data_IF_976600382269
#
_entry.id   IF_976600382269
#
_cell.length_a   1.000
_cell.length_b   1.000
_cell.length_c   1.000
_cell.angle_alpha   90.00
_cell.angle_beta   90.00
_cell.angle_gamma   90.00
#
_symmetry.space_group_name_H-M   'P 1'
#
loop_
_entity.id
_entity.type
_entity.pdbx_description
1 polymer ?
#
# COMPACT_ATOMS: atom_id res chain seq x y z
N UNK A 1 -26.87 -15.02 12.78
CA UNK A 1 -27.77 -15.33 11.57
C UNK A 1 -27.69 -16.47 10.61
N UNK A 2 -28.43 -17.56 11.00
CA UNK A 2 -28.23 -18.69 10.16
C UNK A 2 -28.20 -17.96 8.67
N UNK A 3 -27.14 -18.26 7.79
CA UNK A 3 -27.26 -17.95 6.22
C UNK A 3 -27.85 -19.39 5.39
N UNK A 4 -29.25 -19.18 4.47
CA UNK A 4 -30.07 -20.00 3.82
C UNK A 4 -28.92 -20.17 2.54
N UNK A 5 -28.45 -21.00 2.54
CA UNK A 5 -27.77 -21.45 1.10
C UNK A 5 -27.47 -23.18 1.42
N UNK A 6 -28.18 -24.31 1.18
CA UNK A 6 -28.33 -25.58 1.11
C UNK A 6 -29.02 -25.89 0.45
N UNK A 7 -29.65 -25.93 -0.48
CA UNK A 7 -31.15 -25.88 -1.05
C UNK A 7 -31.12 -27.47 -2.04
N UNK A 8 -30.71 -28.77 -1.66
CA UNK A 8 -29.71 -29.99 -1.71
C UNK A 8 -29.10 -30.69 -1.40
N UNK A 9 -28.33 -29.90 -0.32
CA UNK A 9 -27.34 -31.42 0.38
C UNK A 9 -27.68 -31.32 1.99
N UNK A 10 -26.89 -32.48 3.04
CA UNK A 10 -27.37 -33.22 4.09
C UNK A 10 -26.67 -31.80 4.94
N UNK A 11 -26.18 -30.78 4.83
CA UNK A 11 -25.74 -30.10 5.52
C UNK A 11 -26.42 -28.72 5.99
N UNK A 12 -27.53 -29.06 5.17
CA UNK A 12 -28.57 -27.94 5.37
C UNK A 12 -29.41 -27.85 6.54
N UNK A 13 -29.00 -28.64 7.49
CA UNK A 13 -29.65 -28.58 8.68
C UNK A 13 -28.70 -28.61 9.67
N UNK A 14 -26.96 -28.31 9.26
CA UNK A 14 -25.85 -28.43 9.89
C UNK A 14 -25.97 -26.93 10.69
N UNK A 15 -25.83 -26.65 11.68
CA UNK A 15 -25.34 -24.78 11.97
C UNK A 15 -24.00 -24.74 12.25
N UNK A 16 -23.03 -23.85 10.99
CA UNK A 16 -21.42 -24.12 10.98
C UNK A 16 -20.94 -22.63 11.57
N UNK A 17 -20.29 -22.97 12.26
CA UNK A 17 -19.74 -21.51 12.80
C UNK A 17 -17.81 -21.38 12.43
N UNK A 18 -17.53 -20.38 11.87
CA UNK A 18 -16.16 -20.47 12.29
C UNK A 18 -15.45 -19.14 12.90
N UNK A 19 -14.84 -19.26 13.75
CA UNK A 19 -13.86 -18.56 15.38
C UNK A 19 -12.53 -18.87 15.32
N UNK A 20 -12.35 -17.86 15.38
CA UNK A 20 -10.66 -17.91 16.28
C UNK A 20 -10.62 -18.20 17.70
N UNK A 21 -10.21 -19.45 18.01
CA UNK A 21 -10.00 -19.98 19.27
C UNK A 21 -9.15 -19.21 20.04
N UNK A 22 -9.51 -18.55 21.49
CA UNK A 22 -8.88 -18.19 21.88
C UNK A 22 -8.14 -18.88 23.04
N UNK A 23 -7.78 -19.93 23.78
CA UNK A 23 -7.50 -21.05 24.19
C UNK A 23 -6.42 -21.52 23.94
N UNK A 24 -5.58 -21.55 24.70
CA UNK A 24 -4.09 -22.29 24.52
C UNK A 24 -4.11 -23.83 24.43
N UNK A 25 -3.54 -24.83 23.60
CA UNK A 25 -2.60 -24.35 23.08
C UNK A 25 -3.05 -23.98 21.49
N UNK A 26 -4.06 -24.06 21.23
CA UNK A 26 -4.36 -23.42 19.74
C UNK A 26 -4.83 -22.19 19.78
N UNK A 27 -3.85 -21.35 20.25
CA UNK A 27 -4.63 -19.85 20.35
C UNK A 27 -4.42 -18.96 18.78
N UNK A 28 -4.86 -17.92 18.50
CA UNK A 28 -5.48 -17.08 17.28
C UNK A 28 -5.68 -18.62 16.16
N UNK A 29 -5.91 -20.02 16.34
CA UNK A 29 -6.04 -20.64 15.05
C UNK A 29 -7.53 -20.94 15.32
N UNK A 30 -7.73 -20.88 13.24
CA UNK A 30 -9.02 -20.96 12.70
C UNK A 30 -9.65 -22.13 13.52
N UNK A 31 -11.05 -21.77 13.82
CA UNK A 31 -11.85 -23.47 14.12
C UNK A 31 -12.68 -22.88 13.52
N UNK A 32 -13.45 -24.63 13.38
CA UNK A 32 -14.71 -24.59 13.13
C UNK A 32 -15.52 -25.82 13.98
N UNK A 33 -16.86 -24.96 14.33
CA UNK A 33 -17.85 -25.54 14.96
C UNK A 33 -19.20 -26.07 14.23
N UNK A 34 -19.21 -27.07 14.52
CA UNK A 34 -20.25 -27.91 13.84
C UNK A 34 -21.52 -28.62 14.55
N UNK A 35 -22.88 -27.67 14.79
CA UNK A 35 -23.80 -28.62 15.51
C UNK A 35 -25.02 -28.77 14.85
N UNK A 36 -25.61 -29.73 15.28
CA UNK A 36 -27.50 -29.99 14.84
C UNK A 36 -28.30 -29.05 15.52
N UNK A 37 -28.63 -28.29 14.94
CA UNK A 37 -29.80 -27.54 15.31
C UNK A 37 -31.25 -28.35 16.68
N UNK A 38 -31.29 -28.37 17.27
CA UNK A 38 -32.02 -29.63 18.34
C UNK A 38 -31.37 -30.30 19.21
N UNK A 39 -30.12 -30.58 18.70
CA UNK A 39 -29.04 -31.85 19.39
C UNK A 39 -28.31 -31.04 20.25
N UNK A 40 -27.90 -31.51 21.33
CA UNK A 40 -26.68 -30.62 22.19
C UNK A 40 -25.86 -31.61 22.18
N UNK A 41 -25.74 -32.79 22.35
CA UNK A 41 -24.71 -33.89 21.88
C UNK A 41 -23.80 -34.15 21.11
N UNK A 42 -23.74 -33.74 19.84
CA UNK A 42 -23.48 -33.90 18.77
C UNK A 42 -22.86 -32.34 18.55
N UNK A 43 -21.93 -31.66 18.99
CA UNK A 43 -21.47 -30.45 18.46
C UNK A 43 -19.88 -31.04 18.35
N UNK A 44 -18.94 -30.69 16.88
CA UNK A 44 -17.86 -31.09 16.99
C UNK A 44 -16.95 -29.83 16.90
N UNK A 45 -15.82 -29.76 17.81
CA UNK A 45 -15.27 -28.31 17.10
C UNK A 45 -13.42 -29.21 17.04
N UNK A 46 -13.22 -28.15 15.90
CA UNK A 46 -12.05 -29.36 15.73
C UNK A 46 -11.24 -27.68 14.39
N UNK A 47 -9.55 -28.02 14.66
CA UNK A 47 -9.08 -26.87 13.77
C UNK A 47 -9.78 -26.97 12.20
N UNK A 48 -9.83 -25.45 11.73
CA UNK A 48 -10.08 -25.65 10.26
C UNK A 48 -9.45 -25.99 9.15
N UNK A 49 -9.36 -27.24 8.53
CA UNK A 49 -8.42 -27.73 7.91
C UNK A 49 -9.47 -27.35 6.58
N UNK A 50 -8.97 -27.29 5.25
CA UNK A 50 -9.27 -27.08 3.99
C UNK A 50 -10.50 -27.27 3.79
N UNK A 51 -11.00 -28.84 3.60
CA UNK A 51 -12.03 -29.87 3.67
C UNK A 51 -13.34 -28.94 4.11
N UNK A 52 -13.22 -28.30 5.38
CA UNK A 52 -14.34 -27.78 5.52
C UNK A 52 -14.38 -26.40 5.10
N UNK A 53 -13.21 -25.38 4.43
CA UNK A 53 -13.46 -24.10 4.20
C UNK A 53 -14.51 -24.49 1.96
N UNK A 54 -13.74 -25.75 1.82
CA UNK A 54 -14.71 -26.30 0.54
C UNK A 54 -15.89 -26.59 0.68
N UNK A 55 -16.40 -27.11 2.31
CA UNK A 55 -17.70 -27.99 2.54
C UNK A 55 -18.78 -26.61 2.77
N UNK A 56 -18.21 -25.35 3.24
CA UNK A 56 -18.50 -24.36 4.12
C UNK A 56 -18.16 -22.99 3.60
N UNK A 57 -18.05 -22.81 2.10
CA UNK A 57 -17.53 -21.95 1.47
C UNK A 57 -17.71 -20.68 2.55
N UNK A 58 -19.41 -20.15 2.20
CA UNK A 58 -20.02 -18.98 2.62
C UNK A 58 -19.71 -18.72 4.01
N UNK A 59 -19.36 -19.50 4.90
CA UNK A 59 -19.12 -19.71 6.46
C UNK A 59 -17.77 -19.30 6.62
N UNK A 60 -16.72 -19.36 5.90
CA UNK A 60 -15.67 -19.41 5.40
C UNK A 60 -15.54 -17.99 5.38
N UNK A 61 -15.93 -17.54 4.18
CA UNK A 61 -15.99 -16.26 3.38
C UNK A 61 -16.71 -15.53 4.17
N UNK A 62 -17.36 -15.69 5.25
CA UNK A 62 -17.91 -14.58 6.42
C UNK A 62 -17.24 -14.52 7.61
N UNK A 63 -16.67 -15.53 7.69
CA UNK A 63 -15.34 -15.06 8.79
C UNK A 63 -14.37 -14.60 8.56
N UNK A 64 -13.73 -15.14 7.06
CA UNK A 64 -12.58 -13.73 6.57
C UNK A 64 -13.18 -12.95 6.20
N UNK A 65 -14.40 -12.51 6.00
CA UNK A 65 -15.00 -10.71 5.79
C UNK A 65 -15.28 -10.06 7.00
N UNK A 66 -14.91 -10.85 8.41
CA UNK A 66 -15.08 -10.30 9.90
C UNK A 66 -14.06 -10.03 10.35
N UNK A 67 -12.84 -11.03 10.10
CA UNK A 67 -11.80 -11.23 10.28
C UNK A 67 -10.70 -10.36 9.99
N UNK A 68 -11.09 -10.60 8.34
CA UNK A 68 -10.50 -9.03 7.72
C UNK A 68 -11.15 -8.02 8.13
N UNK A 69 -10.68 -7.38 8.90
CA UNK A 69 -10.62 -5.92 9.35
C UNK A 69 -10.40 -5.32 8.09
N UNK A 70 -11.94 -5.03 7.59
CA UNK A 70 -11.79 -5.06 5.66
C UNK A 70 -10.28 -4.23 5.93
N UNK A 71 -9.46 -4.92 4.72
CA UNK A 71 -8.45 -4.32 4.71
C UNK A 71 -8.49 -2.48 4.07
N UNK A 72 -8.19 -1.92 4.91
CA UNK A 72 -8.97 -0.44 5.19
C UNK A 72 -7.59 0.11 4.23
N UNK A 73 -8.33 0.19 2.86
CA UNK A 73 -7.54 0.90 1.64
C UNK A 73 -7.72 2.47 1.98
N UNK A 74 -7.51 3.19 2.34
CA UNK A 74 -7.02 4.36 2.12
C UNK A 74 -6.75 5.13 3.95
N UNK A 75 -6.89 6.12 3.78
CA UNK A 75 -6.75 7.35 5.31
C UNK A 75 -7.73 7.11 5.97
N UNK A 76 -7.10 6.36 7.54
CA UNK A 76 -8.28 5.86 8.52
C UNK A 76 -8.84 7.59 8.81
N UNK A 77 -10.62 6.95 9.78
CA UNK A 77 -10.99 8.29 10.10
C UNK A 77 -10.19 8.56 11.17
N UNK A 78 -9.62 7.87 12.03
CA UNK A 78 -8.98 8.31 13.18
C UNK A 78 -7.92 8.83 12.95
N UNK A 79 -6.87 8.58 11.96
CA UNK A 79 -6.24 9.66 11.26
C UNK A 79 -6.11 10.89 10.81
N UNK A 80 -7.39 11.14 10.25
CA UNK A 80 -7.95 12.29 10.59
C UNK A 80 -8.24 13.45 11.83
N UNK A 81 -8.88 12.72 12.46
CA UNK A 81 -9.05 13.10 13.54
C UNK A 81 -8.18 13.87 14.32
N UNK A 82 -7.12 13.40 14.54
CA UNK A 82 -5.53 13.39 14.70
C UNK A 82 -4.90 14.67 14.37
N UNK A 83 -4.79 14.09 13.40
CA UNK A 83 -4.22 15.88 11.83
C UNK A 83 -5.25 16.88 12.33
N UNK A 84 -6.48 17.31 12.28
CA UNK A 84 -7.18 18.09 12.09
C UNK A 84 -8.49 18.28 13.29
N UNK A 85 -8.44 17.86 14.60
CA UNK A 85 -9.37 17.96 15.53
C UNK A 85 -10.42 19.22 15.02
N UNK A 86 -9.46 20.59 15.03
CA UNK A 86 -11.04 21.01 14.58
C UNK A 86 -11.96 21.33 13.71
N UNK A 87 -11.22 20.47 12.27
CA UNK A 87 -12.14 20.25 11.42
C UNK A 87 -13.03 18.80 11.17
N UNK A 88 -12.38 18.22 12.27
CA UNK A 88 -13.44 16.62 12.88
C UNK A 88 -13.34 16.47 13.78
N UNK A 89 -14.42 16.28 14.47
CA UNK A 89 -14.47 15.89 16.32
C UNK A 89 -14.43 14.81 16.28
N UNK A 90 -14.52 14.65 17.37
CA UNK A 90 -14.50 12.98 17.96
C UNK A 90 -16.23 12.23 17.76
N UNK A 91 -16.73 13.39 18.20
CA UNK A 91 -18.13 13.02 17.99
C UNK A 91 -18.85 12.51 16.89
N UNK A 92 -18.47 12.98 15.64
CA UNK A 92 -18.29 13.11 14.39
C UNK A 92 -17.76 11.51 13.60
N UNK A 93 -16.57 11.12 14.24
CA UNK A 93 -16.12 10.06 13.79
C UNK A 93 -17.16 8.89 14.56
N UNK A 94 -17.57 9.17 15.56
CA UNK A 94 -18.34 8.29 16.14
C UNK A 94 -19.20 8.02 15.84
N UNK A 95 -20.48 8.82 15.16
CA UNK A 95 -20.96 8.86 14.61
C UNK A 95 -21.28 8.18 13.05
N UNK A 96 -19.94 8.04 11.94
CA UNK A 96 -19.37 7.46 10.90
C UNK A 96 -18.73 6.00 10.92
N UNK A 97 -18.66 5.82 12.32
CA UNK A 97 -18.32 4.41 12.87
C UNK A 97 -19.54 3.78 13.05
N UNK A 98 -20.39 4.30 13.30
CA UNK A 98 -21.72 3.53 13.39
C UNK A 98 -22.25 3.03 12.11
N UNK A 99 -22.45 3.89 11.15
CA UNK A 99 -22.41 3.93 9.74
C UNK A 99 -21.47 3.26 9.21
N UNK A 100 -20.18 2.71 9.70
CA UNK A 100 -19.35 1.99 8.57
C UNK A 100 -18.34 2.34 7.66
N UNK A 101 -18.65 3.60 7.97
CA UNK A 101 -17.74 4.34 7.50
C UNK A 101 -16.35 4.12 7.99
N UNK A 102 -14.97 3.83 7.14
CA UNK A 102 -13.46 3.37 7.84
C UNK A 102 -12.84 4.08 7.25
N UNK A 103 -12.50 4.64 6.13
CA UNK A 103 -11.79 5.86 5.48
C UNK A 103 -12.70 7.15 5.37
N UNK A 104 -11.33 8.27 5.39
CA UNK A 104 -11.61 9.48 4.60
C UNK A 104 -11.85 9.61 3.06
N UNK A 105 -11.69 8.52 2.49
CA UNK A 105 -12.20 8.60 0.76
C UNK A 105 -13.46 8.16 0.69
N UNK A 106 -13.93 7.23 1.57
CA UNK A 106 -15.21 6.50 1.72
C UNK A 106 -16.45 8.00 2.13
N UNK A 107 -15.90 8.90 2.84
CA UNK A 107 -16.77 10.48 3.55
C UNK A 107 -16.44 10.89 2.18
N UNK A 108 -15.52 11.22 1.35
CA UNK A 108 -15.44 12.43 0.54
C UNK A 108 -16.13 11.61 -0.81
N UNK A 109 -15.96 10.23 -1.12
CA UNK A 109 -16.94 9.68 -2.07
C UNK A 109 -18.58 9.42 -1.84
N UNK A 110 -18.96 9.66 -1.03
CA UNK A 110 -20.41 9.17 -0.03
C UNK A 110 -21.26 10.26 -1.09
N UNK A 111 -22.12 9.18 -1.41
CA UNK A 111 -23.09 9.93 -2.30
C UNK A 111 -24.44 10.40 -1.12
N UNK A 112 -25.10 11.53 -1.54
CA UNK A 112 -26.19 12.36 -1.00
C UNK A 112 -27.40 11.55 -0.29
N UNK A 113 -27.61 10.29 -0.66
CA UNK A 113 -28.17 10.09 0.00
C UNK A 113 -27.46 8.63 1.22
N UNK A 114 -26.15 8.52 1.12
CA UNK A 114 -25.33 8.62 2.69
C UNK A 114 -25.60 9.47 3.48
N UNK A 115 -24.80 10.52 2.70
CA UNK A 115 -25.04 11.62 3.72
C UNK A 115 -26.04 12.27 4.66
N UNK A 116 -27.50 12.48 3.97
CA UNK A 116 -28.56 11.82 4.15
C UNK A 116 -28.53 11.67 5.61
N UNK A 117 -28.06 10.24 5.46
CA UNK A 117 -28.09 9.14 7.03
C UNK A 117 -27.41 10.00 8.21
N UNK A 118 -26.27 9.95 7.86
CA UNK A 118 -25.34 10.83 8.86
C UNK A 118 -25.90 12.72 9.48
N UNK A 119 -26.60 13.10 8.67
CA UNK A 119 -27.56 13.66 9.14
C UNK A 119 -26.71 15.42 8.67
N UNK A 120 -27.29 16.45 9.67
CA UNK A 120 -27.23 17.82 9.66
C UNK A 120 -25.96 18.04 9.23
N UNK A 121 -25.28 18.96 8.25
CA UNK A 121 -23.70 18.73 8.25
C UNK A 121 -23.37 17.58 7.42
N UNK A 122 -23.13 16.99 7.21
CA UNK A 122 -22.77 15.95 6.04
C UNK A 122 -22.32 15.98 4.94
N UNK A 123 -22.45 16.98 4.57
CA UNK A 123 -22.54 17.96 3.07
C UNK A 123 -21.06 18.45 3.22
N UNK A 124 -20.98 19.37 4.42
CA UNK A 124 -19.91 20.43 4.56
C UNK A 124 -18.37 19.12 5.17
N UNK A 125 -18.63 18.11 5.70
CA UNK A 125 -18.08 16.80 6.37
C UNK A 125 -17.34 16.92 5.39
N UNK A 126 -18.23 16.05 4.02
CA UNK A 126 -17.76 15.59 2.61
C UNK A 126 -16.83 16.37 1.83
N UNK A 127 -16.76 17.91 2.12
CA UNK A 127 -15.93 18.73 1.43
C UNK A 127 -14.74 19.09 2.04
N UNK A 128 -14.70 18.69 3.64
CA UNK A 128 -13.82 18.88 4.51
C UNK A 128 -12.64 17.69 4.22
N UNK A 129 -13.64 16.41 4.26
CA UNK A 129 -13.15 15.10 3.53
C UNK A 129 -11.78 15.04 2.29
N UNK A 130 -12.63 15.80 1.21
CA UNK A 130 -11.87 15.79 0.27
C UNK A 130 -10.50 17.33 0.18
N UNK A 131 -11.25 18.01 0.54
CA UNK A 131 -9.95 19.33 1.53
C UNK A 131 -8.69 18.50 2.05
N UNK A 132 -9.02 17.36 3.02
CA UNK A 132 -8.05 17.16 3.82
C UNK A 132 -7.09 16.02 2.70
N UNK A 133 -7.88 15.15 1.71
CA UNK A 133 -7.26 14.56 0.98
C UNK A 133 -6.32 15.20 0.10
N UNK A 134 -6.80 15.99 -0.70
CA UNK A 134 -5.93 17.07 -1.79
C UNK A 134 -5.12 17.67 -0.97
N UNK A 135 -4.80 17.99 0.35
CA UNK A 135 -3.91 18.90 1.78
C UNK A 135 -2.77 17.54 1.55
N UNK A 136 -3.19 16.59 1.79
CA UNK A 136 -1.91 15.02 1.67
C UNK A 136 -1.54 14.49 0.86
N UNK A 137 -2.46 14.47 -0.69
CA UNK A 137 -1.75 14.23 -1.67
C UNK A 137 -0.34 15.59 -2.62
N UNK A 138 -1.17 16.51 -2.18
CA UNK A 138 -0.24 17.78 -2.26
C UNK A 138 1.29 17.50 -1.27
N UNK A 139 1.43 17.67 -0.04
CA UNK A 139 2.26 17.42 0.87
C UNK A 139 3.11 16.11 0.50
N UNK A 140 2.33 15.03 0.65
CA UNK A 140 3.22 13.39 -0.09
C UNK A 140 4.09 13.95 -1.39
N UNK A 141 3.03 14.34 -2.20
CA UNK A 141 4.06 14.97 -3.88
C UNK A 141 4.89 16.01 -3.65
N UNK A 142 4.68 17.17 -2.71
CA UNK A 142 6.32 17.60 -2.22
C UNK A 142 7.09 16.82 -1.71
N UNK A 143 6.82 16.36 -0.65
CA UNK A 143 7.99 15.20 -0.24
C UNK A 143 8.79 14.26 -0.97
N UNK A 144 8.12 13.75 -2.26
CA UNK A 144 9.02 12.77 -3.05
C UNK A 144 9.19 13.87 -4.38
N UNK A 145 9.06 14.66 -4.63
CA UNK A 145 9.41 15.75 -5.35
C UNK A 145 10.84 16.24 -4.83
N UNK A 146 11.30 16.23 -3.54
CA UNK A 146 12.24 16.89 -2.76
C UNK A 146 13.19 16.21 -2.35
N UNK A 147 12.82 14.22 -2.35
CA UNK A 147 13.41 13.34 -2.51
C UNK A 147 14.42 13.04 -3.52
N UNK A 148 13.19 13.11 -4.60
CA UNK A 148 13.77 12.65 -6.30
C UNK A 148 14.79 14.19 -6.79
N UNK A 149 14.69 14.69 -5.90
CA UNK A 149 15.73 15.79 -6.52
C UNK A 149 17.01 15.60 -5.87
N UNK A 150 16.82 15.73 -4.61
CA UNK A 150 18.08 15.04 -4.13
C UNK A 150 19.04 13.82 -4.26
N UNK A 151 18.06 13.27 -4.88
CA UNK A 151 18.62 11.58 -5.49
C UNK A 151 19.20 12.08 -6.76
N UNK A 152 18.93 13.00 -7.77
CA UNK A 152 19.17 13.71 -8.95
C UNK A 152 20.54 14.62 -8.79
N UNK A 153 20.37 14.80 -7.76
CA UNK A 153 21.52 15.97 -7.42
C UNK A 153 22.61 15.53 -6.94
N UNK A 154 22.82 14.20 -5.84
CA UNK A 154 23.76 13.09 -5.71
C UNK A 154 24.22 12.22 -6.90
N UNK A 155 23.31 12.24 -7.62
CA UNK A 155 23.73 11.18 -8.87
C UNK A 155 24.43 11.79 -9.96
N UNK A 156 23.93 13.25 -10.12
CA UNK A 156 25.18 14.42 -11.01
C UNK A 156 26.32 14.34 -10.32
N UNK A 157 26.07 14.23 -8.87
CA UNK A 157 27.79 14.71 -8.46
C UNK A 157 28.18 13.44 -8.46
N UNK A 158 28.09 12.16 -8.39
CA UNK A 158 28.53 10.95 -8.84
C UNK A 158 29.01 11.27 -10.35
N UNK A 159 28.12 11.39 -11.26
CA UNK A 159 28.61 11.30 -12.31
C UNK A 159 29.52 12.19 -12.81
N UNK A 160 30.02 13.65 -11.92
CA UNK A 160 31.03 14.55 -12.02
C UNK A 160 32.03 14.30 -11.90
N UNK A 161 32.36 13.75 -10.69
CA UNK A 161 33.48 13.00 -10.18
C UNK A 161 33.73 11.77 -11.10
N UNK A 162 33.14 10.86 -11.51
CA UNK A 162 33.48 10.16 -12.74
C UNK A 162 33.98 10.35 -13.73
N UNK A 163 33.49 11.25 -14.51
CA UNK A 163 34.07 12.07 -15.37
C UNK A 163 35.48 13.18 -15.42
N UNK A 164 35.40 13.32 -14.14
CA UNK A 164 36.25 14.31 -13.76
C UNK A 164 37.26 12.89 -13.34
N UNK A 165 37.67 12.02 -13.25
CA UNK A 165 38.86 10.64 -13.02
C UNK A 165 39.42 10.37 -14.22
N UNK A 166 38.46 10.22 -15.59
CA UNK A 166 38.48 9.40 -16.67
C UNK A 166 39.04 10.83 -18.16
N UNK A 167 40.42 11.47 -17.29
CA UNK A 167 41.15 12.26 -18.36
C UNK A 167 42.32 11.78 -17.92
N UNK A 168 43.37 10.71 -19.07
CA UNK A 168 44.15 10.75 -18.80
C UNK A 168 45.12 11.46 -20.03
N UNK A 169 45.37 12.14 -19.16
CA UNK A 169 46.55 13.12 -20.23
C UNK A 169 47.84 12.31 -20.97
N UNK A 170 47.84 12.51 -22.40
CA UNK A 170 48.47 12.15 -23.03
C UNK A 170 49.95 13.13 -23.31
N UNK A 171 51.01 12.54 -22.76
CA UNK A 171 52.58 13.57 -22.49
C UNK A 171 52.61 14.29 -24.16
N UNK A 172 52.66 15.35 -23.93
CA UNK A 172 53.27 16.36 -24.90
C UNK A 172 54.32 16.15 -25.81
N UNK A 173 54.42 15.62 -27.32
CA UNK A 173 55.40 15.29 -27.76
C UNK A 173 56.58 16.50 -27.97
N UNK A 174 58.01 16.28 -27.20
CA UNK A 174 58.99 17.66 -27.76
C UNK A 174 59.51 17.57 -28.80
N UNK A 175 59.50 18.74 -29.72
CA UNK A 175 59.61 18.72 -30.88
C UNK A 175 61.51 18.87 -31.02
N UNK A 176 61.96 17.35 -31.70
CA UNK A 176 63.40 17.74 -32.30
C UNK A 176 63.64 17.94 -33.01
N UNK A 177 64.67 19.22 -32.63
CA UNK A 177 65.14 20.08 -34.15
C UNK A 177 66.22 19.20 -34.46
N UNK A 178 66.17 18.79 -35.80
CA UNK A 178 66.93 17.87 -36.77
C UNK A 178 68.14 18.76 -37.76
N UNK A 179 69.04 19.44 -36.78
CA UNK A 179 69.72 20.08 -37.31
C UNK A 179 70.64 19.59 -38.77
N UNK A 180 70.66 19.96 -40.07
CA UNK A 180 71.46 19.88 -41.10
C UNK A 180 72.82 19.86 -41.16
N UNK A 181 73.51 19.00 -41.21
CA UNK A 181 74.92 19.41 -41.48
C UNK A 181 75.47 19.36 -43.03
N UNK A 182 75.90 20.38 -43.39
CA UNK A 182 76.05 20.81 -44.46
C UNK A 182 77.22 20.19 -45.40
N UNK A 183 77.07 19.16 -46.35
CA UNK A 183 78.32 18.58 -46.80
C UNK A 183 78.18 18.95 -47.88
N UNK A 184 79.48 19.80 -47.98
CA UNK A 184 80.39 19.80 -49.24
C UNK A 184 80.86 18.76 -49.80
N UNK A 185 80.91 18.59 -51.45
CA UNK A 185 81.20 18.12 -52.59
C UNK A 185 80.73 18.09 -53.78
N UNK A 186 81.16 18.37 -54.97
CA UNK A 186 82.64 18.88 -55.63
C UNK A 186 82.33 18.47 -57.13
N UNK A 187 82.66 19.84 -57.36
CA UNK A 187 82.89 19.77 -59.08
C UNK A 187 82.88 18.45 -60.39
N UNK A 188 82.26 18.57 -61.68
CA UNK A 188 82.84 18.09 -62.62
C UNK A 188 81.71 18.37 -63.55
N UNK A 189 81.69 19.09 -64.98
CA UNK A 189 82.87 19.55 -65.41
C UNK A 189 82.50 18.73 -67.09
N UNK A 190 81.84 19.74 -67.95
CA UNK A 190 81.82 19.75 -69.12
C UNK A 190 81.06 18.56 -70.02
N UNK A 191 80.00 19.49 -71.36
CA UNK A 191 80.71 20.09 -72.42
C UNK A 191 79.29 19.95 -73.21
#
# INVERSE_FOLDING_TARGET
MPLDSDISNADSHLHVEFYVFDKAPYKDTPFVRIMVPGDKTNIIEQPAREHHKERFIRQWLHFQSQNSNGQIIGTALDQWNKDKPEDFNEHQMAELQILKFQTVEQVATATDAQLQRIGMGAAGLRERARGYLTQRNQSESSSELAKTRSELDELKAQMASLMNQRKPGRPRKEDVDVQYDDAAVGATGHQ
#
